data_IF_515663181357
#
_entry.id   IF_515663181357
#
_cell.length_a   1.000
_cell.length_b   1.000
_cell.length_c   1.000
_cell.angle_alpha   90.00
_cell.angle_beta   90.00
_cell.angle_gamma   90.00
#
_symmetry.space_group_name_H-M   'P 1'
#
loop_
_entity.id
_entity.type
_entity.pdbx_description
1 polymer ?
#
# COMPACT_ATOMS: atom_id res chain seq x y z
N UNK A 1 2.67 -26.51 5.30
CA UNK A 1 3.41 -26.41 4.47
C UNK A 1 3.80 -25.52 3.09
N UNK A 2 4.26 -24.52 3.59
CA UNK A 2 4.72 -23.32 2.55
C UNK A 2 5.95 -23.16 1.98
N UNK A 3 6.62 -21.81 1.53
CA UNK A 3 7.79 -21.17 1.62
C UNK A 3 8.33 -20.31 2.72
N UNK A 4 9.28 -20.14 2.90
CA UNK A 4 9.29 -18.83 3.77
C UNK A 4 10.10 -17.65 2.77
N UNK A 5 9.72 -16.85 2.59
CA UNK A 5 10.24 -15.51 1.89
C UNK A 5 10.67 -14.00 2.67
N UNK A 6 11.86 -13.72 2.67
CA UNK A 6 12.70 -12.58 2.78
C UNK A 6 11.64 -11.32 2.05
N UNK A 7 11.31 -10.45 3.17
CA UNK A 7 11.05 -8.73 2.16
C UNK A 7 12.26 -8.47 1.53
N UNK A 8 11.78 -7.36 0.78
CA UNK A 8 13.35 -6.21 0.58
C UNK A 8 14.01 -5.99 1.49
N UNK A 9 14.97 -7.46 1.34
CA UNK A 9 16.75 -7.10 2.31
C UNK A 9 17.36 -6.45 1.22
N UNK A 10 18.06 -5.92 2.02
CA UNK A 10 19.33 -5.27 1.43
C UNK A 10 20.65 -5.75 2.11
N UNK A 11 22.10 -6.08 0.83
CA UNK A 11 23.01 -6.63 1.48
C UNK A 11 23.16 -6.34 2.85
N UNK A 12 23.33 -7.25 3.94
CA UNK A 12 23.25 -7.35 5.56
C UNK A 12 24.76 -7.34 5.74
N UNK A 13 25.55 -6.87 6.28
CA UNK A 13 27.03 -7.48 6.84
C UNK A 13 26.71 -7.94 7.77
N UNK A 14 25.59 -7.96 8.92
CA UNK A 14 25.35 -8.20 10.18
C UNK A 14 24.56 -9.93 9.78
N UNK A 15 24.04 -10.09 8.95
CA UNK A 15 23.35 -11.00 9.00
C UNK A 15 23.58 -12.01 7.37
N UNK A 16 24.60 -13.00 7.48
CA UNK A 16 25.11 -13.61 6.07
C UNK A 16 24.17 -14.85 5.84
N UNK A 17 24.29 -14.88 4.45
CA UNK A 17 22.77 -15.46 3.96
C UNK A 17 23.00 -17.03 4.11
N UNK A 18 24.39 -18.11 4.93
CA UNK A 18 23.80 -19.14 5.35
C UNK A 18 23.47 -18.92 6.75
N UNK A 19 23.05 -18.02 7.56
CA UNK A 19 22.37 -17.85 8.34
C UNK A 19 20.85 -17.83 8.08
N UNK A 20 20.37 -17.08 7.07
CA UNK A 20 19.14 -17.15 6.74
C UNK A 20 18.45 -18.62 6.15
N UNK A 21 19.43 -19.12 5.36
CA UNK A 21 19.07 -20.93 4.91
C UNK A 21 18.89 -21.36 6.24
N UNK A 22 19.93 -21.42 6.71
CA UNK A 22 19.67 -22.27 8.23
C UNK A 22 18.46 -22.15 9.23
N UNK A 23 18.27 -21.12 9.04
CA UNK A 23 16.78 -20.42 10.04
C UNK A 23 15.55 -21.18 8.94
N UNK A 24 15.75 -21.23 7.52
CA UNK A 24 14.29 -22.34 7.08
C UNK A 24 14.22 -21.42 5.75
N UNK A 25 14.61 -20.03 5.99
CA UNK A 25 13.99 -19.05 4.77
C UNK A 25 14.32 -19.77 3.49
N UNK A 26 13.44 -20.39 2.66
CA UNK A 26 13.58 -20.81 1.18
C UNK A 26 13.77 -19.92 0.40
N UNK A 27 13.10 -18.47 0.02
CA UNK A 27 13.57 -17.44 -0.76
C UNK A 27 13.88 -16.26 -0.79
N UNK A 28 14.90 -15.70 -1.22
CA UNK A 28 15.84 -14.70 -0.91
C UNK A 28 15.05 -13.45 -1.97
N UNK A 29 14.17 -12.58 -1.55
CA UNK A 29 13.93 -11.33 -2.31
C UNK A 29 14.06 -9.79 -1.93
N UNK A 30 14.35 -9.27 -3.04
CA UNK A 30 14.35 -9.68 -4.42
C UNK A 30 15.59 -10.87 -4.95
N UNK A 31 16.18 -11.07 -4.07
CA UNK A 31 17.87 -11.50 -4.66
C UNK A 31 19.19 -10.87 -5.02
N UNK A 32 19.31 -11.20 -5.05
CA UNK A 32 21.41 -10.55 -5.74
C UNK A 32 22.21 -11.60 -6.28
N UNK A 33 22.90 -11.78 -7.86
CA UNK A 33 23.58 -12.25 -7.96
C UNK A 33 24.89 -13.07 -7.47
N UNK A 34 25.23 -11.67 -6.49
CA UNK A 34 26.50 -12.43 -5.55
C UNK A 34 25.78 -13.30 -4.46
N UNK A 35 24.96 -13.39 -4.14
CA UNK A 35 24.20 -14.36 -3.08
C UNK A 35 24.60 -16.01 -3.61
N UNK A 36 24.78 -16.17 -5.20
CA UNK A 36 24.63 -17.76 -5.16
C UNK A 36 26.15 -18.11 -5.01
N UNK A 37 26.44 -17.05 -5.15
CA UNK A 37 28.33 -17.07 -5.17
C UNK A 37 28.81 -17.33 -3.55
N UNK A 38 27.96 -16.39 -2.75
CA UNK A 38 28.28 -16.47 -1.61
C UNK A 38 27.63 -18.09 -0.97
N UNK A 39 26.48 -18.22 -1.45
CA UNK A 39 25.90 -19.61 -0.59
C UNK A 39 26.55 -21.03 -0.88
N UNK A 40 27.34 -20.84 -2.43
CA UNK A 40 28.31 -22.07 -3.22
C UNK A 40 29.68 -21.78 -2.18
N UNK A 41 30.18 -20.63 -1.73
CA UNK A 41 31.26 -20.87 -1.08
C UNK A 41 31.00 -21.16 0.75
N UNK A 42 29.85 -20.82 1.18
CA UNK A 42 29.72 -21.31 2.48
C UNK A 42 29.47 -22.54 2.44
N UNK A 43 28.56 -23.33 1.67
CA UNK A 43 28.71 -25.02 1.34
C UNK A 43 29.95 -25.42 1.14
N UNK A 44 30.82 -24.80 1.11
CA UNK A 44 32.66 -25.40 0.39
C UNK A 44 33.24 -25.19 1.58
N UNK A 45 32.75 -24.01 2.10
CA UNK A 45 33.69 -24.13 3.49
C UNK A 45 33.00 -24.43 5.31
N UNK A 46 31.78 -25.38 4.62
CA UNK A 46 31.43 -26.11 5.73
C UNK A 46 30.42 -25.28 6.60
N UNK A 47 30.78 -23.67 6.31
CA UNK A 47 29.27 -22.85 7.39
C UNK A 47 28.00 -23.26 7.29
N UNK A 48 27.83 -23.70 5.49
CA UNK A 48 25.93 -24.49 5.42
C UNK A 48 26.20 -25.46 4.93
N UNK A 49 24.80 -25.87 5.77
CA UNK A 49 24.93 -27.62 5.28
C UNK A 49 24.52 -27.48 4.02
N UNK A 50 24.76 -28.52 3.30
CA UNK A 50 23.88 -28.88 1.90
C UNK A 50 22.29 -28.84 2.17
N UNK A 51 22.12 -29.91 3.33
CA UNK A 51 20.84 -30.47 2.81
C UNK A 51 19.90 -29.23 3.48
N UNK A 52 20.27 -27.77 3.93
CA UNK A 52 19.31 -26.93 4.35
C UNK A 52 19.50 -26.69 3.03
N UNK A 53 20.23 -26.37 1.92
CA UNK A 53 19.78 -25.72 0.67
C UNK A 53 18.84 -26.43 -0.21
N UNK A 54 18.95 -27.93 -0.37
CA UNK A 54 18.22 -29.07 -0.59
C UNK A 54 16.93 -29.08 0.01
N UNK A 55 16.71 -29.09 1.08
CA UNK A 55 15.26 -28.20 1.54
C UNK A 55 14.97 -27.08 0.66
N UNK A 56 15.30 -25.81 1.16
CA UNK A 56 15.15 -24.97 0.12
C UNK A 56 14.62 -25.21 -1.38
N UNK A 57 15.45 -26.03 -1.76
CA UNK A 57 14.44 -26.48 -3.27
C UNK A 57 13.81 -26.95 -3.18
N UNK A 58 13.88 -28.09 -2.65
CA UNK A 58 12.63 -28.79 -2.24
C UNK A 58 11.45 -28.00 -2.23
N UNK A 59 11.21 -27.31 -1.34
CA UNK A 59 9.96 -26.92 -1.01
C UNK A 59 9.70 -25.63 -1.99
N UNK A 60 10.50 -25.30 -2.99
CA UNK A 60 10.25 -24.22 -3.83
C UNK A 60 9.65 -25.22 -4.78
N UNK A 61 10.13 -26.39 -5.52
CA UNK A 61 9.75 -26.84 -6.68
C UNK A 61 8.58 -27.70 -6.19
N UNK A 62 8.28 -28.06 -4.61
CA UNK A 62 6.96 -28.51 -4.02
C UNK A 62 5.84 -27.10 -4.23
N UNK A 63 6.58 -26.21 -4.24
CA UNK A 63 5.47 -24.83 -4.35
C UNK A 63 5.09 -24.93 -5.74
N UNK A 64 6.37 -24.55 -7.14
CA UNK A 64 6.01 -24.50 -8.14
C UNK A 64 4.89 -25.67 -8.63
N UNK A 65 5.01 -26.79 -8.48
CA UNK A 65 4.14 -28.01 -8.92
C UNK A 65 2.56 -27.93 -8.72
N UNK A 66 2.31 -26.63 -7.74
CA UNK A 66 1.33 -26.62 -7.17
C UNK A 66 0.57 -25.41 -7.88
N UNK A 67 1.34 -24.38 -8.14
CA UNK A 67 1.02 -23.09 -8.98
C UNK A 67 -0.52 -23.69 -10.04
N UNK A 68 -0.93 -22.74 -10.32
CA UNK A 68 -1.91 -22.88 -11.57
C UNK A 68 -1.71 -22.74 -12.28
N UNK A 69 -0.08 -21.60 -12.90
CA UNK A 69 0.55 -22.12 -13.82
C UNK A 69 1.11 -23.23 -14.53
N UNK A 70 1.68 -23.96 -13.49
CA UNK A 70 2.14 -25.13 -14.34
C UNK A 70 1.29 -26.36 -14.00
N UNK A 71 0.38 -26.22 -13.65
CA UNK A 71 -1.07 -27.05 -13.69
C UNK A 71 -1.69 -26.53 -15.09
N UNK A 72 -1.43 -25.69 -15.62
CA UNK A 72 -1.97 -25.42 -16.99
C UNK A 72 -3.18 -24.39 -17.35
N UNK A 73 -3.46 -23.82 -15.98
CA UNK A 73 -4.60 -22.58 -15.94
C UNK A 73 -4.27 -21.58 -16.80
N UNK A 74 -5.69 -21.28 -17.61
CA UNK A 74 -6.05 -20.04 -18.69
C UNK A 74 -5.67 -18.95 -18.49
N UNK A 75 -4.84 -17.90 -18.25
CA UNK A 75 -5.30 -16.83 -17.51
C UNK A 75 -5.51 -16.06 -18.29
N UNK A 76 -6.28 -14.71 -18.03
CA UNK A 76 -6.43 -13.49 -19.35
C UNK A 76 -5.82 -12.37 -18.51
N UNK A 77 -5.14 -11.58 -19.17
CA UNK A 77 -4.73 -10.12 -18.87
C UNK A 77 -5.90 -9.18 -18.88
N UNK A 78 -7.17 -9.23 -19.29
CA UNK A 78 -8.16 -8.49 -19.54
C UNK A 78 -9.29 -8.98 -18.21
N UNK A 79 -8.93 -8.67 -16.99
CA UNK A 79 -9.60 -8.73 -16.10
C UNK A 79 -11.14 -7.74 -15.73
N UNK A 80 -12.34 -8.04 -15.56
CA UNK A 80 -13.31 -7.64 -15.25
C UNK A 80 -13.32 -6.48 -13.74
N UNK A 81 -12.80 -5.36 -14.65
CA UNK A 81 -12.03 -4.41 -13.26
C UNK A 81 -13.77 -4.30 -12.67
N UNK A 82 -14.64 -4.10 -13.20
CA UNK A 82 -16.06 -3.42 -12.83
C UNK A 82 -16.36 -4.64 -11.50
N UNK A 83 -16.63 -5.39 -11.97
CA UNK A 83 -16.95 -6.94 -11.14
C UNK A 83 -15.93 -6.71 -9.90
N UNK A 84 -14.64 -6.56 -10.24
CA UNK A 84 -13.29 -6.43 -8.85
C UNK A 84 -13.75 -5.56 -7.74
N UNK A 85 -14.15 -4.10 -9.03
CA UNK A 85 -14.39 -3.35 -7.80
C UNK A 85 -15.80 -3.13 -7.30
N UNK A 86 -16.18 -3.58 -7.61
CA UNK A 86 -17.78 -4.40 -6.61
C UNK A 86 -17.53 -5.49 -5.38
N UNK A 87 -16.66 -6.03 -5.80
CA UNK A 87 -15.70 -7.08 -4.76
C UNK A 87 -14.93 -6.41 -3.78
N UNK A 88 -14.53 -5.46 -4.01
CA UNK A 88 -13.48 -4.34 -3.45
C UNK A 88 -14.63 -3.75 -2.45
N UNK A 89 -15.26 -3.24 -2.90
CA UNK A 89 -15.95 -2.31 -2.13
C UNK A 89 -17.09 -3.25 -0.80
N UNK A 90 -17.89 -4.33 -1.66
CA UNK A 90 -17.81 -5.50 0.02
C UNK A 90 -17.43 -5.21 0.65
N UNK A 91 -15.96 -5.99 0.42
CA UNK A 91 -14.91 -6.50 1.06
C UNK A 91 -14.90 -5.51 1.92
N UNK A 92 -14.52 -3.84 1.96
CA UNK A 92 -14.07 -2.87 2.41
C UNK A 92 -15.47 -2.32 3.76
N UNK A 93 -16.62 -3.06 2.74
CA UNK A 93 -17.64 -2.76 4.24
C UNK A 93 -17.78 -3.14 4.88
N UNK A 94 -17.57 -5.13 4.59
CA UNK A 94 -17.51 -5.89 5.59
C UNK A 94 -16.45 -5.80 6.81
N UNK A 95 -15.18 -5.24 6.18
CA UNK A 95 -13.80 -4.90 7.02
C UNK A 95 -14.03 -4.12 7.72
N UNK A 96 -15.17 -2.85 8.02
CA UNK A 96 -15.15 -1.66 8.70
C UNK A 96 -15.96 -2.73 10.12
N UNK A 97 -15.31 -2.11 11.46
CA UNK A 97 -15.84 -2.10 12.83
C UNK A 97 -15.90 -1.12 13.35
N UNK A 98 -17.27 -0.94 13.86
CA UNK A 98 -17.62 0.37 13.97
C UNK A 98 -16.86 0.15 15.86
N UNK A 99 -16.47 0.72 16.22
CA UNK A 99 -15.71 0.71 17.50
C UNK A 99 -16.55 1.29 18.54
N UNK A 100 -17.04 2.35 18.63
CA UNK A 100 -17.81 3.27 19.68
C UNK A 100 -18.98 4.23 18.74
N UNK A 101 -20.19 3.80 19.27
CA UNK A 101 -21.41 4.52 18.74
C UNK A 101 -22.51 5.52 19.64
N UNK A 102 -21.70 6.33 20.54
CA UNK A 102 -22.64 7.00 21.07
C UNK A 102 -23.78 7.86 20.79
N UNK A 103 -24.93 7.74 21.26
CA UNK A 103 -26.34 8.21 20.86
C UNK A 103 -26.76 8.10 19.59
N UNK A 104 -26.22 6.91 19.17
CA UNK A 104 -26.78 6.12 17.77
C UNK A 104 -26.34 7.24 16.48
N UNK A 105 -25.40 7.71 16.72
CA UNK A 105 -24.87 8.63 15.73
C UNK A 105 -24.63 8.14 14.74
N UNK A 106 -24.64 7.02 13.91
CA UNK A 106 -24.79 6.32 12.80
C UNK A 106 -25.80 5.65 13.17
N UNK A 107 -25.91 5.27 11.82
CA UNK A 107 -26.09 5.63 10.30
C UNK A 107 -26.45 6.97 10.69
N UNK A 108 -25.82 7.53 10.04
CA UNK A 108 -26.44 9.40 9.74
C UNK A 108 -27.85 9.70 8.73
N UNK A 109 -29.27 10.00 9.52
CA UNK A 109 -30.49 9.57 9.06
C UNK A 109 -30.55 11.43 8.49
N UNK A 110 -31.46 11.24 6.72
CA UNK A 110 -31.93 12.45 6.23
C UNK A 110 -30.91 13.48 6.21
N UNK A 111 -29.26 13.63 5.69
CA UNK A 111 -28.43 14.36 6.51
C UNK A 111 -28.62 14.69 4.61
N UNK A 112 -28.63 15.87 4.14
CA UNK A 112 -28.22 17.13 3.23
C UNK A 112 -27.56 17.53 2.72
N UNK A 113 -26.41 17.98 3.51
CA UNK A 113 -25.27 18.88 3.86
C UNK A 113 -24.35 18.51 5.15
N UNK A 114 -22.89 18.07 4.84
CA UNK A 114 -22.02 17.59 6.05
C UNK A 114 -21.16 19.03 5.83
N UNK A 115 -20.03 19.54 6.99
CA UNK A 115 -18.96 19.73 6.97
C UNK A 115 -17.86 19.10 6.86
N UNK A 116 -17.02 19.49 5.54
CA UNK A 116 -15.73 17.95 5.45
C UNK A 116 -14.40 18.87 6.39
N UNK A 117 -14.34 18.59 7.20
CA UNK A 117 -12.91 18.84 7.38
C UNK A 117 -11.66 17.61 7.02
N UNK A 118 -10.19 18.40 6.94
CA UNK A 118 -9.00 17.30 7.04
C UNK A 118 -8.92 17.49 5.43
N UNK A 119 -7.43 17.45 5.03
CA UNK A 119 -6.56 17.87 3.85
C UNK A 119 -7.49 16.56 3.27
N UNK A 120 -6.75 15.20 3.72
CA UNK A 120 -7.34 14.05 2.99
C UNK A 120 -9.06 14.04 2.62
N UNK A 121 -9.46 14.58 3.01
CA UNK A 121 -11.09 14.61 2.41
C UNK A 121 -10.98 15.21 0.90
N UNK A 122 -10.42 15.96 1.15
CA UNK A 122 -10.23 16.56 -0.14
C UNK A 122 -9.05 16.28 -1.27
N UNK A 123 -7.91 15.64 -1.18
CA UNK A 123 -7.05 15.05 -1.29
C UNK A 123 -6.74 13.85 -1.24
N UNK A 124 -7.75 12.73 -1.54
CA UNK A 124 -7.60 11.16 -0.94
C UNK A 124 -5.84 10.60 -1.07
N UNK A 125 -6.00 9.95 -0.28
CA UNK A 125 -4.52 9.10 -0.58
C UNK A 125 -4.62 7.27 -0.79
N UNK A 126 -5.31 7.08 -2.01
CA UNK A 126 -5.40 6.25 -2.70
C UNK A 126 -4.96 5.07 -2.12
N UNK A 127 -3.54 5.02 -2.22
CA UNK A 127 -2.42 3.64 -2.48
C UNK A 127 -1.08 4.26 -1.09
N UNK A 128 -0.55 3.34 -1.54
CA UNK A 128 0.78 3.28 -0.62
C UNK A 128 1.78 4.21 -1.56
N UNK A 129 3.16 3.77 -0.53
CA UNK A 129 4.46 4.41 -1.44
C UNK A 129 4.85 2.68 -1.82
N UNK A 130 6.14 3.09 -2.92
CA UNK A 130 6.78 1.66 -3.45
C UNK A 130 6.04 0.74 -4.45
N UNK A 131 5.70 0.10 -4.26
CA UNK A 131 4.65 -1.09 -4.97
C UNK A 131 3.09 -0.73 -4.36
N UNK A 132 3.03 -0.34 -3.52
CA UNK A 132 1.23 0.46 -3.52
C UNK A 132 1.38 1.63 -4.29
N UNK A 133 2.00 2.13 -4.53
CA UNK A 133 1.67 2.69 -5.40
C UNK A 133 1.20 2.36 -7.13
N UNK A 134 -0.23 2.18 -7.48
CA UNK A 134 -0.33 1.35 -8.78
C UNK A 134 -1.00 2.16 -9.31
N UNK A 135 -1.14 2.20 -10.65
CA UNK A 135 -1.75 3.00 -11.34
C UNK A 135 -3.85 2.21 -11.48
N UNK A 136 -4.29 3.20 -10.56
CA UNK A 136 -5.55 3.14 -10.42
C UNK A 136 -6.02 3.91 -11.78
N UNK A 137 -7.81 3.42 -12.42
CA UNK A 137 -8.10 3.82 -13.33
C UNK A 137 -8.93 5.41 -13.06
N UNK A 138 -9.28 4.82 -11.44
CA UNK A 138 -10.31 6.52 -10.85
C UNK A 138 -9.91 5.95 -9.34
N UNK A 139 -10.28 7.48 -8.65
CA UNK A 139 -10.21 7.56 -7.25
C UNK A 139 -11.56 8.01 -6.74
N UNK A 140 -12.29 7.63 -6.00
CA UNK A 140 -13.71 8.66 -4.99
C UNK A 140 -13.63 8.78 -3.91
N UNK A 141 -12.99 9.56 -4.02
CA UNK A 141 -12.57 10.84 -3.03
C UNK A 141 -13.50 10.84 -1.93
N UNK A 142 -13.42 11.35 -0.84
CA UNK A 142 -14.85 11.59 0.16
C UNK A 142 -16.00 12.53 -0.04
N UNK A 143 -15.21 13.64 -0.98
CA UNK A 143 -16.06 14.56 -1.75
C UNK A 143 -17.22 14.36 -2.91
N UNK A 144 -16.55 13.12 -3.56
CA UNK A 144 -16.87 12.62 -4.96
C UNK A 144 -18.14 11.46 -4.27
N UNK A 145 -17.25 11.02 -3.41
CA UNK A 145 -18.43 9.68 -2.35
C UNK A 145 -19.55 10.18 -1.94
N UNK A 146 -19.74 11.26 -1.17
CA UNK A 146 -20.89 12.19 -0.73
C UNK A 146 -21.60 12.76 -1.62
N UNK A 147 -21.14 13.45 -2.76
CA UNK A 147 -21.87 13.85 -4.03
C UNK A 147 -22.86 12.75 -4.61
N UNK A 148 -21.84 11.38 -4.92
CA UNK A 148 -22.49 10.06 -5.18
C UNK A 148 -23.67 9.69 -4.42
N UNK A 149 -23.52 9.94 -3.44
CA UNK A 149 -24.71 9.57 -2.47
C UNK A 149 -25.53 10.69 -2.02
N UNK A 150 -25.73 11.78 -2.90
CA UNK A 150 -26.56 12.67 -2.80
C UNK A 150 -26.45 13.73 -2.00
N UNK A 151 -25.01 13.60 -1.35
CA UNK A 151 -24.92 14.78 0.48
C UNK A 151 -24.00 15.86 -0.30
N UNK A 152 -24.86 16.92 -0.45
CA UNK A 152 -24.05 18.11 -0.26
C UNK A 152 -22.33 18.24 0.74
N UNK A 153 -22.12 19.33 0.66
CA UNK A 153 -21.20 19.91 1.62
C UNK A 153 -20.66 21.37 1.32
N UNK A 154 -20.53 21.66 2.17
CA UNK A 154 -20.25 23.05 2.97
C UNK A 154 -19.36 23.84 1.39
N UNK A 155 -19.98 24.34 0.80
CA UNK A 155 -19.49 25.40 -0.44
C UNK A 155 -17.72 25.94 0.35
N UNK A 156 -17.60 27.10 1.60
CA UNK A 156 -16.58 27.67 1.78
C UNK A 156 -15.30 26.94 2.54
N UNK A 157 -16.12 26.03 3.29
CA UNK A 157 -15.09 25.03 3.68
C UNK A 157 -14.20 24.24 2.36
N UNK A 158 -14.88 23.89 1.38
CA UNK A 158 -14.20 23.11 0.40
C UNK A 158 -13.15 24.20 -0.63
N UNK A 159 -13.90 25.37 -0.62
CA UNK A 159 -13.19 26.35 -1.04
C UNK A 159 -11.61 26.32 -0.62
N UNK A 160 -11.66 26.40 0.36
CA UNK A 160 -10.81 26.61 1.33
C UNK A 160 -9.80 25.50 1.49
N UNK A 161 -9.53 24.42 1.28
CA UNK A 161 -9.18 23.40 1.29
C UNK A 161 -8.77 23.07 -0.06
N UNK A 162 -9.81 23.12 -1.17
CA UNK A 162 -9.58 22.89 -2.47
C UNK A 162 -7.78 23.79 -3.10
N UNK A 163 -8.59 25.13 -2.02
CA UNK A 163 -7.50 26.03 -2.78
C UNK A 163 -6.02 25.68 -2.08
N UNK A 164 -6.27 25.73 -0.67
CA UNK A 164 -5.04 25.43 -0.09
C UNK A 164 -4.05 23.81 -0.74
N UNK A 165 -5.10 23.07 -1.13
CA UNK A 165 -3.73 21.69 -1.44
C UNK A 165 -3.20 22.44 -2.75
N UNK A 166 -4.01 22.91 -4.01
CA UNK A 166 -3.57 23.37 -5.04
C UNK A 166 -2.06 23.98 -4.91
N UNK A 167 -2.44 25.02 -3.87
CA UNK A 167 -1.07 26.36 -3.30
C UNK A 167 0.11 25.41 -2.94
N UNK A 168 -0.10 23.64 -1.88
CA UNK A 168 0.71 23.16 -1.18
C UNK A 168 1.50 22.38 -2.69
N UNK A 169 0.48 21.92 -3.01
CA UNK A 169 0.85 21.01 -4.25
C UNK A 169 1.91 21.66 -5.25
N UNK A 170 1.49 23.03 -5.39
CA UNK A 170 2.43 23.79 -6.28
C UNK A 170 3.35 24.16 -5.86
N UNK A 171 3.68 24.48 -4.55
CA UNK A 171 4.99 24.48 -3.40
C UNK A 171 5.79 22.97 -3.71
N UNK A 172 5.29 22.09 -3.54
CA UNK A 172 6.02 21.04 -3.37
C UNK A 172 7.02 20.62 -4.78
N UNK A 173 6.00 20.70 -5.82
CA UNK A 173 6.26 20.45 -6.79
C UNK A 173 7.31 21.25 -7.58
N UNK A 174 7.84 22.80 -6.64
CA UNK A 174 8.38 23.62 -7.30
C UNK A 174 9.64 23.36 -6.25
N UNK A 175 9.53 22.77 -5.34
CA UNK A 175 10.69 22.49 -4.11
C UNK A 175 11.49 20.93 -5.05
N UNK A 176 12.50 21.23 -5.58
CA UNK A 176 13.36 19.96 -6.10
C UNK A 176 14.08 19.50 -4.96
N UNK A 177 13.73 18.69 -3.88
CA UNK A 177 14.50 18.25 -3.33
C UNK A 177 14.81 16.69 -3.61
N UNK A 178 15.35 16.00 -3.85
CA UNK A 178 15.90 14.94 -4.65
C UNK A 178 15.73 13.73 -3.41
N UNK A 179 15.66 14.17 -2.18
CA UNK A 179 15.83 13.17 -0.75
C UNK A 179 14.14 12.92 -0.76
N UNK A 180 13.41 13.92 -0.78
CA UNK A 180 11.98 13.93 -0.71
C UNK A 180 11.19 13.35 -1.47
N UNK A 181 12.08 13.03 -2.89
CA UNK A 181 11.02 12.43 -3.96
C UNK A 181 11.01 10.87 -3.54
N UNK A 182 11.55 10.04 -2.84
CA UNK A 182 11.09 8.82 -2.48
C UNK A 182 9.97 9.12 -1.79
N UNK A 183 10.46 9.63 -0.54
CA UNK A 183 9.43 9.90 0.59
C UNK A 183 7.85 11.21 -0.20
N UNK A 184 8.04 11.71 -1.52
CA UNK A 184 6.82 12.69 -1.35
C UNK A 184 6.33 11.88 -3.47
N UNK A 185 5.98 10.62 -3.47
CA UNK A 185 5.39 10.22 -4.16
C UNK A 185 4.09 10.22 -4.09
N UNK A 186 3.79 10.13 -2.26
CA UNK A 186 2.19 10.35 -2.39
C UNK A 186 1.95 12.21 -2.50
N UNK A 187 1.69 12.31 -1.15
CA UNK A 187 1.29 14.07 -0.95
C UNK A 187 1.98 14.53 0.32
N UNK A 188 2.03 16.30 -0.56
CA UNK A 188 2.80 17.03 0.74
C UNK A 188 2.19 16.62 1.88
N UNK A 189 2.94 17.19 3.01
CA UNK A 189 2.86 17.00 4.46
C UNK A 189 1.80 18.42 4.22
N UNK A 190 0.82 18.63 4.79
CA UNK A 190 -0.24 20.06 4.47
C UNK A 190 -0.21 20.08 6.25
N UNK A 191 -0.50 21.61 6.04
CA UNK A 191 -0.70 22.20 8.03
C UNK A 191 -2.33 22.33 8.14
N UNK A 192 -2.45 21.05 8.95
CA UNK A 192 -3.86 20.89 8.98
C UNK A 192 -4.13 22.04 9.96
N UNK A 193 -3.08 22.31 11.08
CA UNK A 193 -3.29 23.48 12.24
C UNK A 193 -3.90 24.75 11.70
N UNK A 194 -3.40 25.29 10.68
CA UNK A 194 -3.44 26.25 10.23
C UNK A 194 -4.61 26.61 9.11
N UNK A 195 -5.00 25.24 8.73
CA UNK A 195 -6.34 25.25 7.35
C UNK A 195 -7.15 25.48 8.79
N UNK A 196 -7.49 24.47 9.95
CA UNK A 196 -8.48 24.41 10.86
C UNK A 196 -8.60 25.61 11.58
N UNK A 197 -7.36 26.97 11.55
CA UNK A 197 -7.73 27.88 12.19
C UNK A 197 -8.34 29.24 11.14
N UNK A 198 -7.71 28.60 9.79
CA UNK A 198 -8.63 29.86 8.72
C UNK A 198 -10.22 29.14 9.12
N UNK A 199 -10.50 27.72 8.60
CA UNK A 199 -11.94 27.58 8.89
C UNK A 199 -12.48 28.22 10.08
N UNK A 200 -12.42 27.99 11.15
CA UNK A 200 -12.51 28.29 12.29
C UNK A 200 -13.34 30.36 12.37
N UNK A 201 -12.44 31.05 11.96
CA UNK A 201 -12.37 32.40 11.07
C UNK A 201 -13.41 32.96 10.57
N UNK A 202 -13.98 31.83 9.67
CA UNK A 202 -15.10 32.40 8.69
C UNK A 202 -16.51 31.30 9.17
#
# INVERSE_FOLDING_TARGET
NGIVMTDWIGKRKDLPIESEIAAGNDLMMPGYPAQVEDIVNAVKAGKLDINDVDRCVKNMLEYIVKTPRFNGYKYSNKPDLEAHAQITRQASTEGMVLLKNDYNTLPLKNIKNVALFGVNSYDFFSGGLGSGCVNVPYVVDMLNGLKNAGVATTPQLTEIYQNYVKYATAKLKADKNPEMWFLNQGQPKLDEIEITKRCIEH
#
